data_IF_596695073864
#
_entry.id   IF_596695073864
#
_cell.length_a   1.000
_cell.length_b   1.000
_cell.length_c   1.000
_cell.angle_alpha   90.00
_cell.angle_beta   90.00
_cell.angle_gamma   90.00
#
_symmetry.space_group_name_H-M   'P 1'
#
loop_
_entity.id
_entity.type
_entity.pdbx_description
1 polymer ?
#
# COMPACT_ATOMS: atom_id res chain seq x y z
N UNK A 1 -22.03 -8.23 4.40
CA UNK A 1 -21.52 -7.48 5.38
C UNK A 1 -19.90 -7.68 5.33
N UNK A 2 -19.17 -6.63 4.57
CA UNK A 2 -17.76 -6.88 4.76
C UNK A 2 -17.28 -5.49 5.42
N UNK A 3 -16.34 -6.03 6.52
CA UNK A 3 -15.97 -4.88 7.67
C UNK A 3 -15.04 -4.63 7.46
N UNK A 4 -14.61 -2.97 7.14
CA UNK A 4 -12.74 -2.72 7.04
C UNK A 4 -12.54 -2.77 8.71
N UNK A 5 -12.07 -3.83 9.47
CA UNK A 5 -11.76 -3.88 10.51
C UNK A 5 -10.53 -2.77 10.88
N UNK A 6 -10.21 -2.28 11.57
CA UNK A 6 -9.29 -1.55 12.15
C UNK A 6 -8.22 -2.60 13.27
N UNK A 7 -7.81 -3.00 12.98
CA UNK A 7 -6.91 -4.25 14.17
C UNK A 7 -5.56 -3.56 14.13
N UNK A 8 -5.62 -2.04 14.51
CA UNK A 8 -4.34 -0.97 13.79
C UNK A 8 -4.26 -0.60 12.73
N UNK A 9 -3.53 0.63 11.94
CA UNK A 9 -4.20 1.25 11.24
C UNK A 9 -3.65 0.85 9.52
N UNK A 10 -4.33 -0.47 9.49
CA UNK A 10 -4.96 -1.50 8.02
C UNK A 10 -5.71 -0.60 7.81
N UNK A 11 -5.63 -0.31 6.40
CA UNK A 11 -6.56 -0.06 5.44
C UNK A 11 -6.84 -1.62 4.17
N UNK A 12 -8.07 -1.46 3.88
CA UNK A 12 -8.32 -2.39 3.02
C UNK A 12 -9.49 -1.95 2.24
N UNK A 13 -9.44 -2.29 0.89
CA UNK A 13 -9.90 -2.35 -0.58
C UNK A 13 -10.24 -3.55 -1.19
N UNK A 14 -11.37 -3.58 -2.11
CA UNK A 14 -12.16 -4.55 -2.83
C UNK A 14 -11.81 -4.24 -4.17
N UNK A 15 -10.63 -4.77 -5.23
CA UNK A 15 -11.08 -4.55 -6.64
C UNK A 15 -11.75 -4.99 -7.15
N UNK A 16 -12.57 -4.46 -8.38
CA UNK A 16 -13.11 -5.48 -9.18
C UNK A 16 -12.84 -6.80 -9.32
N UNK A 17 -11.57 -6.68 -9.71
CA UNK A 17 -10.73 -7.73 -10.76
C UNK A 17 -10.59 -8.76 -9.76
N UNK A 18 -10.62 -8.49 -8.27
CA UNK A 18 -11.30 -9.49 -7.21
C UNK A 18 -10.43 -9.43 -6.49
N UNK A 19 -9.82 -9.85 -4.95
CA UNK A 19 -8.87 -10.39 -4.43
C UNK A 19 -9.49 -9.14 -3.22
N UNK A 20 -8.28 -8.50 -2.74
CA UNK A 20 -8.15 -7.56 -2.17
C UNK A 20 -7.13 -6.76 -2.07
N UNK A 21 -7.25 -5.66 -1.81
CA UNK A 21 -6.00 -4.60 -1.25
C UNK A 21 -5.53 -4.26 0.03
N UNK A 22 -4.08 -4.84 0.62
CA UNK A 22 -3.98 -4.41 2.08
C UNK A 22 -3.04 -3.49 2.28
N UNK A 23 -3.13 -2.01 3.16
CA UNK A 23 -1.88 -1.88 3.74
C UNK A 23 -2.01 -0.99 4.82
N UNK A 24 -0.96 -1.26 6.08
CA UNK A 24 -0.95 -0.48 7.14
C UNK A 24 -0.03 0.99 6.75
N UNK A 25 -1.28 1.96 7.16
CA UNK A 25 -1.01 3.27 7.03
C UNK A 25 -0.95 4.15 8.27
N UNK A 26 0.18 5.54 7.66
CA UNK A 26 0.39 6.26 8.82
C UNK A 26 -0.53 7.58 8.11
N UNK A 27 -1.26 8.57 9.33
CA UNK A 27 -1.64 9.67 9.23
C UNK A 27 -1.32 10.24 7.92
N UNK A 28 -0.44 10.69 7.60
CA UNK A 28 -0.02 11.09 6.35
C UNK A 28 -0.65 10.29 5.18
N UNK A 29 -0.61 9.06 5.03
CA UNK A 29 -1.37 8.17 3.51
C UNK A 29 -2.31 7.87 4.16
N UNK A 30 -3.11 8.11 5.25
CA UNK A 30 -4.66 8.41 5.47
C UNK A 30 -5.45 9.79 4.67
N UNK A 31 -4.29 10.57 4.81
CA UNK A 31 -4.87 12.25 4.49
C UNK A 31 -4.36 12.08 2.76
N UNK A 32 -4.08 11.16 2.35
CA UNK A 32 -3.73 11.20 1.06
C UNK A 32 -4.72 10.17 -0.14
N UNK A 33 -5.16 9.44 0.91
CA UNK A 33 -6.16 8.52 0.85
C UNK A 33 -7.40 9.01 0.87
N UNK A 34 -7.88 10.64 1.73
CA UNK A 34 -8.53 11.66 1.94
C UNK A 34 -9.86 10.57 3.17
N UNK A 35 -8.99 9.80 3.82
CA UNK A 35 -9.68 8.87 5.20
C UNK A 35 -9.34 10.27 6.12
N UNK A 36 -10.43 10.09 7.28
CA UNK A 36 -10.32 10.80 8.20
C UNK A 36 -9.11 10.35 9.34
N UNK A 37 -8.24 11.13 9.64
CA UNK A 37 -7.13 10.37 10.64
C UNK A 37 -7.27 10.06 12.03
N UNK A 38 -8.62 10.36 12.36
CA UNK A 38 -8.91 10.00 13.86
C UNK A 38 -9.52 8.43 14.08
N UNK A 39 -9.19 7.91 14.50
CA UNK A 39 -9.53 6.49 14.95
C UNK A 39 -10.79 6.37 15.97
N UNK A 40 -11.35 5.31 16.20
CA UNK A 40 -12.25 4.57 15.07
C UNK A 40 -12.99 4.92 14.20
N UNK A 41 -12.98 4.67 12.92
CA UNK A 41 -13.95 4.91 11.82
C UNK A 41 -14.28 4.08 11.15
N UNK A 42 -15.34 3.13 11.52
CA UNK A 42 -15.63 2.44 10.45
C UNK A 42 -16.15 2.81 9.19
N UNK A 43 -15.29 2.81 8.03
CA UNK A 43 -15.51 2.99 6.60
C UNK A 43 -16.70 2.50 5.88
N UNK A 44 -17.58 2.37 5.41
CA UNK A 44 -18.56 1.44 4.68
C UNK A 44 -17.85 1.40 3.22
N UNK A 45 -18.08 0.49 2.98
CA UNK A 45 -17.46 0.05 1.38
C UNK A 45 -18.34 0.76 0.58
N UNK A 46 -17.76 1.48 -0.60
CA UNK A 46 -18.51 2.60 -1.76
C UNK A 46 -19.45 1.07 -2.16
N UNK A 47 -20.96 2.07 -2.38
CA UNK A 47 -21.87 1.86 -3.33
C UNK A 47 -21.31 1.48 -4.62
N UNK A 48 -20.85 2.22 -4.90
CA UNK A 48 -20.14 2.29 -6.45
C UNK A 48 -19.14 1.89 -6.75
N UNK A 49 -18.89 0.82 -7.90
CA UNK A 49 -18.00 0.20 -8.50
C UNK A 49 -16.60 0.81 -8.55
N UNK A 50 -17.28 1.95 -9.33
CA UNK A 50 -16.03 2.97 -9.96
C UNK A 50 -15.23 3.60 -9.18
N UNK A 51 -16.09 4.16 -8.32
CA UNK A 51 -15.54 4.95 -6.84
C UNK A 51 -14.23 3.93 -5.66
N UNK A 52 -14.71 2.68 -5.81
CA UNK A 52 -14.01 1.71 -5.00
C UNK A 52 -12.81 1.23 -5.68
N UNK A 53 -12.84 0.96 -7.22
CA UNK A 53 -11.69 1.17 -8.13
C UNK A 53 -10.77 2.08 -8.11
N UNK A 54 -11.11 3.11 -7.95
CA UNK A 54 -10.58 4.63 -7.79
C UNK A 54 -10.16 4.43 -6.48
N UNK A 55 -10.55 4.17 -5.25
CA UNK A 55 -9.71 4.29 -4.67
C UNK A 55 -8.51 2.63 -4.23
N UNK A 56 -9.14 1.76 -4.69
CA UNK A 56 -7.96 0.86 -4.83
C UNK A 56 -7.00 1.39 -5.39
N UNK A 57 -6.53 1.91 -6.67
CA UNK A 57 -5.80 2.49 -7.18
C UNK A 57 -4.94 3.31 -6.33
N UNK A 58 -5.52 4.37 -5.83
CA UNK A 58 -4.94 5.38 -4.75
C UNK A 58 -4.22 4.54 -3.64
N UNK A 59 -4.74 2.84 -3.19
CA UNK A 59 -3.81 2.50 -2.67
C UNK A 59 -2.70 1.32 -3.16
N UNK A 60 -2.73 0.98 -4.28
CA UNK A 60 -2.01 0.48 -5.22
C UNK A 60 -0.65 1.46 -5.62
N UNK A 61 -1.05 2.92 -5.56
CA UNK A 61 -0.32 4.17 -5.77
C UNK A 61 0.37 4.07 -4.21
N UNK A 62 -0.04 3.65 -3.20
CA UNK A 62 1.25 3.76 -1.81
C UNK A 62 1.59 2.24 -1.46
N UNK A 63 1.76 1.43 -2.64
CA UNK A 63 2.18 0.26 -2.33
C UNK A 63 1.44 -0.57 -1.20
N UNK A 64 -0.04 -0.99 -1.52
CA UNK A 64 -0.77 -1.71 -0.83
C UNK A 64 -0.24 -2.90 -1.21
N UNK A 65 -0.40 -4.07 -0.80
CA UNK A 65 -0.22 -5.43 -1.00
C UNK A 65 -1.70 -6.35 -1.33
N UNK A 66 -1.22 -6.54 -3.09
CA UNK A 66 -2.76 -7.47 -3.31
C UNK A 66 -2.28 -8.47 -2.36
N UNK A 67 -3.89 -9.51 -1.95
CA UNK A 67 -4.00 -10.61 -1.63
C UNK A 67 -5.27 -11.10 -2.50
N UNK A 68 -4.73 -12.77 -2.53
CA UNK A 68 -5.93 -13.22 -3.16
C UNK A 68 -7.11 -12.99 -2.62
N UNK A 69 -7.42 -13.18 -1.19
CA UNK A 69 -8.26 -13.31 -0.47
C UNK A 69 -8.26 -12.50 1.10
N UNK A 70 -9.41 -11.72 1.72
CA UNK A 70 -8.98 -12.16 2.96
C UNK A 70 -8.72 -12.91 4.13
N UNK A 71 -9.06 -14.22 3.32
CA UNK A 71 -8.57 -15.36 4.13
C UNK A 71 -7.05 -15.71 4.04
N UNK A 72 -6.37 -15.16 2.49
CA UNK A 72 -4.89 -15.44 2.83
C UNK A 72 -3.99 -14.10 3.45
N UNK A 73 -5.10 -13.10 3.53
CA UNK A 73 -4.06 -12.19 4.59
C UNK A 73 -4.02 -12.52 6.09
N UNK A 74 -5.16 -13.15 6.47
CA UNK A 74 -5.38 -13.61 7.61
C UNK A 74 -4.77 -14.51 8.39
N UNK A 75 -4.13 -15.67 7.39
CA UNK A 75 -3.72 -16.79 7.25
C UNK A 75 -2.23 -16.59 7.40
N UNK A 76 -1.89 -15.60 6.32
CA UNK A 76 -0.30 -14.27 6.49
C UNK A 76 0.09 -13.78 7.94
N UNK A 77 -0.80 -13.60 8.33
CA UNK A 77 -1.13 -12.63 9.67
C UNK A 77 -1.08 -13.33 10.74
N UNK A 78 -1.56 -14.66 11.19
CA UNK A 78 -1.60 -14.95 11.97
C UNK A 78 0.02 -16.25 11.88
N UNK A 79 0.57 -16.46 10.94
CA UNK A 79 1.82 -16.77 10.68
C UNK A 79 1.35 -18.19 10.00
N UNK A 80 -0.14 -19.24 9.70
CA UNK A 80 -0.44 -20.28 9.39
C UNK A 80 0.33 -19.91 7.84
N UNK A 81 0.24 -19.35 7.12
CA UNK A 81 0.58 -18.85 5.67
C UNK A 81 2.21 -18.04 5.69
N UNK A 82 2.73 -18.75 4.73
CA UNK A 82 4.24 -18.23 4.08
C UNK A 82 3.84 -17.65 2.58
N UNK A 83 4.07 -15.86 3.21
CA UNK A 83 4.08 -15.04 1.96
C UNK A 83 4.98 -15.65 0.64
N UNK A 84 4.37 -15.06 -0.37
CA UNK A 84 4.94 -15.38 -1.82
C UNK A 84 5.22 -14.43 -2.35
N UNK A 85 6.10 -14.63 -3.55
CA UNK A 85 5.71 -13.12 -4.54
C UNK A 85 5.64 -12.25 -3.73
N UNK A 86 4.94 -11.13 -4.21
CA UNK A 86 4.65 -9.50 -3.96
C UNK A 86 3.67 -9.69 -2.39
N UNK A 87 3.58 -10.73 -2.17
CA UNK A 87 3.07 -10.99 -1.01
C UNK A 87 4.08 -10.40 -0.01
N UNK A 88 5.60 -11.17 -0.32
CA UNK A 88 6.68 -10.97 1.00
C UNK A 88 7.28 -9.87 0.34
N UNK A 89 7.04 -9.11 -0.42
CA UNK A 89 7.65 -7.36 -1.01
C UNK A 89 6.87 -6.39 0.13
N UNK A 90 7.87 -5.91 0.89
CA UNK A 90 7.31 -4.71 1.48
C UNK A 90 7.54 -3.54 1.10
N UNK A 91 6.46 -2.64 0.52
CA UNK A 91 6.90 -1.49 -0.44
C UNK A 91 6.17 -0.59 0.90
N UNK A 92 7.13 0.61 0.42
CA UNK A 92 6.41 2.08 1.25
C UNK A 92 6.94 3.14 -0.05
N UNK A 93 5.90 4.09 0.25
CA UNK A 93 6.22 5.06 -1.07
C UNK A 93 5.77 6.64 -0.45
N UNK A 94 6.30 7.41 -0.86
CA UNK A 94 6.64 9.16 -0.82
C UNK A 94 5.89 9.89 -1.69
N UNK A 95 5.21 10.54 -1.93
CA UNK A 95 4.99 11.23 -3.15
C UNK A 95 5.12 12.87 -2.60
N UNK A 96 6.41 13.61 -3.27
CA UNK A 96 6.86 14.65 -2.95
C UNK A 96 5.68 16.01 -3.09
N UNK A 97 5.07 16.81 -3.19
CA UNK A 97 4.61 18.02 -2.30
C UNK A 97 4.43 18.45 -4.24
N UNK A 98 5.71 18.92 -4.87
CA UNK A 98 6.32 19.45 -5.63
C UNK A 98 5.66 18.36 -7.22
N UNK A 99 4.82 16.85 -7.19
CA UNK A 99 4.19 16.34 -7.96
C UNK A 99 5.31 15.63 -8.89
N UNK A 100 6.41 15.58 -8.11
CA UNK A 100 8.04 15.16 -9.31
C UNK A 100 8.12 14.02 -8.93
N UNK A 101 8.17 13.04 -9.81
CA UNK A 101 8.27 11.63 -9.12
C UNK A 101 7.96 10.68 -8.42
N UNK A 102 8.47 9.90 -7.32
CA UNK A 102 7.96 9.25 -6.18
C UNK A 102 8.87 8.35 -5.64
N UNK A 103 9.40 8.86 -4.77
CA UNK A 103 10.30 7.53 -3.53
C UNK A 103 9.79 6.46 -3.18
N UNK A 104 10.54 5.03 -3.61
CA UNK A 104 9.97 4.05 -2.98
C UNK A 104 10.96 3.26 -2.41
N UNK A 105 10.87 2.81 -1.04
CA UNK A 105 11.50 1.89 -0.73
C UNK A 105 10.97 0.38 0.00
N UNK A 106 12.03 -0.78 -0.61
CA UNK A 106 11.67 -2.01 -0.51
C UNK A 106 12.00 -2.81 0.27
N UNK A 107 11.76 -3.77 0.72
CA UNK A 107 12.47 -4.66 1.27
C UNK A 107 11.50 -6.13 1.34
N UNK A 108 12.22 -7.55 1.53
CA UNK A 108 11.62 -8.70 1.76
C UNK A 108 11.34 -8.81 3.20
N UNK A 109 10.43 -9.29 3.61
CA UNK A 109 9.69 -9.92 5.00
C UNK A 109 10.11 -10.90 5.55
N UNK A 110 11.69 -10.81 5.49
CA UNK A 110 12.34 -12.48 6.15
C UNK A 110 13.14 -11.22 7.92
N UNK A 111 13.21 -10.29 7.46
CA UNK A 111 13.48 -9.86 9.22
C UNK A 111 12.25 -8.76 9.65
N UNK A 112 11.48 -9.67 10.38
CA UNK A 112 10.50 -8.75 11.11
C UNK A 112 11.20 -7.68 12.14
N UNK A 113 12.33 -7.38 12.90
CA UNK A 113 12.11 -6.65 13.53
C UNK A 113 12.67 -5.07 13.08
N UNK A 114 13.47 -5.78 11.82
CA UNK A 114 14.23 -4.38 11.54
C UNK A 114 13.02 -3.65 10.68
N UNK A 115 12.39 -4.86 9.94
CA UNK A 115 11.20 -4.32 8.98
C UNK A 115 10.40 -3.64 9.78
N UNK A 116 9.73 -4.08 11.05
CA UNK A 116 8.55 -2.81 12.04
C UNK A 116 9.30 -1.62 12.25
N UNK A 117 10.83 -1.69 12.75
CA UNK A 117 11.79 -0.40 12.97
C UNK A 117 11.11 0.85 12.03
N UNK A 118 11.87 -0.11 11.16
CA UNK A 118 11.86 1.17 9.71
C UNK A 118 10.34 1.72 9.47
N UNK A 119 9.07 0.89 9.69
CA UNK A 119 7.56 1.16 9.59
C UNK A 119 7.55 2.49 10.43
N UNK A 120 7.78 1.33 11.64
CA UNK A 120 7.43 2.94 12.99
C UNK A 120 8.12 4.19 12.83
N UNK A 121 9.00 4.35 12.30
CA UNK A 121 10.44 5.34 12.09
C UNK A 121 8.76 6.08 10.27
N UNK A 122 8.74 5.72 9.54
CA UNK A 122 7.75 6.25 9.05
C UNK A 122 6.59 6.72 9.32
N UNK A 123 5.92 6.18 10.47
CA UNK A 123 4.88 6.51 10.97
C UNK A 123 4.50 7.38 11.57
N UNK A 124 5.50 8.09 12.17
CA UNK A 124 6.17 9.36 12.43
C UNK A 124 6.06 10.55 11.70
N UNK A 125 6.18 10.38 10.09
CA UNK A 125 6.30 11.59 9.69
C UNK A 125 4.87 12.33 9.42
N UNK A 126 5.34 13.75 9.45
CA UNK A 126 3.97 14.55 9.63
C UNK A 126 3.26 15.05 8.45
N UNK A 127 4.49 14.66 7.23
CA UNK A 127 3.39 15.01 5.84
C UNK A 127 4.28 14.39 4.89
N UNK A 128 3.94 14.18 3.25
CA UNK A 128 4.95 13.63 2.56
C UNK A 128 6.39 14.16 2.24
N UNK A 129 6.56 15.40 2.60
CA UNK A 129 7.71 15.39 1.93
C UNK A 129 8.93 15.31 3.32
N UNK A 130 8.46 15.56 4.31
CA UNK A 130 9.52 14.80 5.44
C UNK A 130 9.31 12.93 5.39
N UNK A 131 8.38 12.32 4.75
CA UNK A 131 8.29 10.92 4.73
C UNK A 131 9.15 10.27 3.48
N UNK A 132 9.01 11.46 2.43
CA UNK A 132 10.43 11.10 1.19
C UNK A 132 11.53 11.16 2.00
N UNK A 133 11.47 12.47 2.28
CA UNK A 133 13.17 12.22 3.30
C UNK A 133 13.72 11.03 4.00
N UNK A 134 12.41 10.42 4.69
CA UNK A 134 13.06 9.47 5.79
C UNK A 134 12.60 8.28 4.80
N UNK A 135 12.04 8.18 3.44
CA UNK A 135 12.59 7.35 2.21
C UNK A 135 13.76 6.98 1.89
N UNK A 136 14.39 8.14 1.50
CA UNK A 136 15.74 8.75 0.95
C UNK A 136 16.51 7.79 2.00
N UNK A 137 16.78 8.52 3.43
CA UNK A 137 17.28 8.13 5.08
C UNK A 137 17.61 6.76 4.75
N UNK A 138 16.42 5.57 4.33
CA UNK A 138 16.57 4.32 4.36
C UNK A 138 17.05 3.31 2.89
N UNK A 139 18.01 4.38 2.62
CA UNK A 139 18.05 3.82 1.14
C UNK A 139 17.11 3.58 -0.11
N UNK A 140 16.12 4.45 0.25
CA UNK A 140 14.57 4.43 -0.53
C UNK A 140 15.42 5.05 -1.97
N UNK A 141 14.96 4.37 -3.35
CA UNK A 141 15.10 4.98 -4.57
C UNK A 141 14.42 6.04 -5.03
N UNK A 142 14.52 7.34 -5.64
CA UNK A 142 13.77 8.19 -5.92
C UNK A 142 13.37 7.66 -7.83
N UNK A 143 12.43 7.56 -8.14
CA UNK A 143 11.69 7.80 -9.71
C UNK A 143 11.10 8.94 -10.01
N UNK A 144 11.60 9.00 -11.41
CA UNK A 144 11.09 10.55 -11.90
C UNK A 144 9.61 10.14 -12.70
N UNK A 145 9.03 9.05 -12.95
CA UNK A 145 7.56 8.24 -13.33
C UNK A 145 7.51 7.04 -12.22
N UNK A 146 6.31 6.86 -11.64
CA UNK A 146 5.97 5.83 -10.84
C UNK A 146 5.48 4.72 -11.51
N UNK A 147 5.61 4.81 -12.51
CA UNK A 147 5.64 3.62 -13.47
C UNK A 147 6.47 2.88 -13.96
N UNK A 148 8.07 3.62 -13.98
CA UNK A 148 9.35 2.80 -13.88
C UNK A 148 9.64 1.88 -12.80
N UNK A 149 8.50 2.46 -11.75
CA UNK A 149 8.91 1.48 -10.55
C UNK A 149 8.44 0.44 -10.18
N UNK A 150 9.42 -0.95 -10.81
CA UNK A 150 8.48 -2.05 -10.65
C UNK A 150 7.53 -2.48 -9.66
N UNK A 151 7.58 -2.57 -8.43
CA UNK A 151 6.84 -1.89 -7.65
C UNK A 151 5.66 -1.32 -7.32
N UNK A 152 5.25 -0.57 -8.23
CA UNK A 152 4.16 0.49 -8.32
C UNK A 152 3.58 0.27 -9.98
N UNK A 153 4.30 -0.36 -10.70
CA UNK A 153 3.97 -0.29 -12.12
C UNK A 153 2.59 -0.89 -12.82
N UNK A 154 2.05 -1.66 -11.41
CA UNK A 154 0.93 -2.56 -11.27
C UNK A 154 -0.28 -1.49 -11.12
N UNK A 155 -0.10 -0.15 -10.51
CA UNK A 155 -0.55 1.25 -10.17
C UNK A 155 -1.01 1.42 -11.41
N UNK A 156 -0.29 1.77 -12.70
CA UNK A 156 -0.24 2.56 -13.67
C UNK A 156 -0.62 1.98 -14.96
N UNK A 157 -0.46 0.20 -14.93
CA UNK A 157 -1.15 -0.19 -15.62
C UNK A 157 -1.83 -1.39 -15.48
N UNK A 158 -3.04 -1.55 -15.97
CA UNK A 158 -3.01 -2.74 -17.18
C UNK A 158 -2.51 -1.80 -18.41
N UNK A 159 -1.54 -2.52 -19.02
CA UNK A 159 -1.51 -2.42 -20.48
C UNK A 159 -0.83 -3.31 -21.26
N UNK A 160 -1.97 -4.29 -21.63
CA UNK A 160 -1.72 -5.44 -22.92
C UNK A 160 -1.70 -6.38 -22.41
N UNK A 161 -2.87 -7.08 -22.54
CA UNK A 161 -2.89 -8.28 -23.03
C UNK A 161 -1.75 -8.40 -24.34
N UNK A 162 -1.10 -9.19 -24.01
CA UNK A 162 -0.32 -9.99 -25.06
C UNK A 162 0.37 -11.40 -24.87
N UNK A 163 -0.79 -11.88 -25.59
CA UNK A 163 -1.02 -13.37 -26.10
C UNK A 163 0.73 -14.06 -26.27
N UNK A 164 0.91 -14.78 -25.41
CA UNK A 164 2.08 -15.86 -26.05
C UNK A 164 1.67 -17.12 -26.55
N UNK A 165 0.96 -17.34 -27.20
CA UNK A 165 1.38 -18.17 -28.57
C UNK A 165 1.24 -19.61 -28.14
#
# INVERSE_FOLDING_TARGET
MRMQYNLGSGVHSFPSIGGMLQKDCSTVELQYLGLPTALPVDIDKFTDADEEDAFCQKMRMLGATHWASMGAWVESLIGDRKRVGEENVGVRVGWPRDGRGVWVVSWLWTDKVEVNERLNRLKTAEDMDERCRMIEDMGGRFYERADECPELARAFGEVESSEVR
#
